data_IF_316222769217
#
_entry.id   IF_316222769217
#
_cell.length_a   1.000
_cell.length_b   1.000
_cell.length_c   1.000
_cell.angle_alpha   90.00
_cell.angle_beta   90.00
_cell.angle_gamma   90.00
#
_symmetry.space_group_name_H-M   'P 1'
#
loop_
_entity.id
_entity.type
_entity.pdbx_description
1 polymer ?
#
# COMPACT_ATOMS: atom_id res chain seq x y z
N UNK A 1 -8.45 18.63 -7.21
CA UNK A 1 -8.55 19.28 -8.34
C UNK A 1 -9.53 20.83 -8.25
N UNK A 2 -8.74 21.52 -8.21
CA UNK A 2 -9.29 22.83 -7.72
C UNK A 2 -10.18 23.46 -9.52
N UNK A 3 -11.63 23.28 -9.97
CA UNK A 3 -12.00 23.79 -10.93
C UNK A 3 -11.67 25.61 -11.16
N UNK A 4 -10.70 25.91 -11.89
CA UNK A 4 -10.82 27.23 -11.78
C UNK A 4 -11.62 27.68 -13.50
N UNK A 5 -12.71 28.48 -13.19
CA UNK A 5 -13.59 28.79 -13.73
C UNK A 5 -12.38 29.58 -15.15
N UNK A 6 -13.29 29.40 -16.63
CA UNK A 6 -12.79 29.73 -18.14
C UNK A 6 -12.62 31.66 -17.65
N UNK A 7 -12.21 32.06 -17.16
CA UNK A 7 -12.76 33.58 -17.36
C UNK A 7 -12.33 34.14 -18.51
N UNK A 8 -11.88 33.31 -19.71
CA UNK A 8 -11.63 34.11 -20.94
C UNK A 8 -13.25 34.00 -21.89
N UNK A 9 -14.19 33.89 -21.21
CA UNK A 9 -15.45 33.56 -21.91
C UNK A 9 -16.14 34.39 -21.54
N UNK A 10 -15.83 35.53 -20.39
CA UNK A 10 -16.52 37.12 -20.25
C UNK A 10 -16.69 37.92 -20.68
N UNK A 11 -16.01 37.81 -21.85
CA UNK A 11 -16.10 39.30 -22.59
C UNK A 11 -16.50 38.61 -24.09
N UNK A 12 -17.55 37.82 -23.99
CA UNK A 12 -18.60 37.85 -25.31
C UNK A 12 -19.54 38.60 -25.39
N UNK A 13 -19.92 39.56 -25.49
CA UNK A 13 -21.17 40.76 -25.34
C UNK A 13 -21.88 39.95 -26.74
N UNK A 14 -22.99 39.61 -25.79
CA UNK A 14 -23.80 39.17 -27.01
C UNK A 14 -24.57 39.71 -28.00
N UNK A 15 -23.79 39.89 -29.15
CA UNK A 15 -24.36 40.28 -30.59
C UNK A 15 -25.48 39.96 -30.87
N UNK A 16 -26.57 40.44 -30.28
CA UNK A 16 -28.40 39.97 -30.12
C UNK A 16 -28.62 40.67 -31.58
N UNK A 17 -29.29 39.66 -32.41
CA UNK A 17 -30.25 39.41 -33.81
C UNK A 17 -30.70 41.16 -34.01
N UNK A 18 -30.45 41.76 -34.82
CA UNK A 18 -30.74 42.87 -35.60
C UNK A 18 -32.50 42.26 -35.91
N UNK A 19 -33.17 42.81 -35.33
CA UNK A 19 -34.90 43.14 -35.78
C UNK A 19 -34.68 44.75 -36.53
N UNK A 20 -34.99 44.34 -37.63
CA UNK A 20 -35.42 45.47 -39.20
C UNK A 20 -36.99 46.26 -38.87
N UNK A 21 -36.51 47.39 -38.49
CA UNK A 21 -37.46 48.42 -38.90
C UNK A 21 -37.88 49.64 -37.40
N UNK A 22 -36.85 50.71 -36.93
CA UNK A 22 -37.19 52.03 -36.72
C UNK A 22 -36.53 52.80 -37.30
N UNK A 23 -37.34 54.21 -37.62
CA UNK A 23 -36.80 55.19 -38.59
C UNK A 23 -35.99 56.03 -38.56
N UNK A 24 -35.59 56.71 -39.54
CA UNK A 24 -34.53 57.73 -39.29
C UNK A 24 -34.30 58.54 -38.07
N UNK A 25 -33.20 58.50 -37.84
CA UNK A 25 -32.74 58.84 -36.87
C UNK A 25 -31.88 60.58 -37.34
N UNK A 26 -33.02 61.24 -37.06
CA UNK A 26 -32.13 62.66 -37.14
C UNK A 26 -30.36 62.58 -36.48
N UNK A 27 -29.77 62.67 -36.98
CA UNK A 27 -28.39 63.09 -36.72
C UNK A 27 -28.80 64.97 -35.37
N UNK A 28 -28.52 64.38 -34.53
CA UNK A 28 -28.89 65.26 -33.28
C UNK A 28 -27.63 66.31 -33.70
N UNK A 29 -27.40 67.23 -34.11
CA UNK A 29 -26.43 68.32 -34.21
C UNK A 29 -26.38 68.61 -32.70
N UNK A 30 -24.85 68.31 -31.87
CA UNK A 30 -24.44 68.57 -30.94
C UNK A 30 -23.88 70.07 -30.65
N UNK A 31 -23.96 70.89 -29.64
CA UNK A 31 -23.64 72.20 -29.62
C UNK A 31 -21.76 71.69 -29.80
N UNK A 32 -21.15 72.89 -30.11
CA UNK A 32 -20.05 72.63 -30.57
C UNK A 32 -19.05 72.99 -29.25
N UNK A 33 -19.55 72.58 -27.84
CA UNK A 33 -19.06 72.20 -26.48
C UNK A 33 -19.21 70.98 -26.67
N UNK A 34 -20.45 70.31 -27.25
CA UNK A 34 -20.59 69.07 -26.51
C UNK A 34 -20.04 68.36 -27.48
N UNK A 35 -19.51 68.84 -28.76
CA UNK A 35 -18.91 67.85 -29.57
C UNK A 35 -17.15 67.97 -29.43
N UNK A 36 -16.71 69.04 -28.72
CA UNK A 36 -15.63 68.70 -27.85
C UNK A 36 -15.56 67.99 -27.00
N UNK A 37 -16.14 67.78 -25.94
CA UNK A 37 -16.59 66.90 -24.56
C UNK A 37 -16.80 65.13 -25.07
N UNK A 38 -17.59 65.00 -26.16
CA UNK A 38 -17.68 63.83 -26.93
C UNK A 38 -15.69 63.52 -27.26
N UNK A 39 -15.46 64.46 -27.72
CA UNK A 39 -14.09 63.73 -28.72
C UNK A 39 -13.16 63.62 -27.48
N UNK A 40 -12.97 64.49 -26.49
CA UNK A 40 -12.58 64.34 -25.06
C UNK A 40 -12.43 62.61 -24.79
N UNK A 41 -14.25 62.60 -24.44
CA UNK A 41 -14.11 61.35 -24.16
C UNK A 41 -14.28 60.52 -25.15
N UNK A 42 -14.32 60.36 -26.09
CA UNK A 42 -13.57 59.04 -27.41
C UNK A 42 -11.29 58.94 -27.21
N UNK A 43 -11.30 60.46 -26.54
CA UNK A 43 -9.85 59.91 -26.81
C UNK A 43 -9.47 59.23 -25.09
N UNK A 44 -9.96 59.34 -24.44
CA UNK A 44 -9.95 58.83 -22.86
C UNK A 44 -10.47 57.24 -23.51
N UNK A 45 -11.44 56.60 -23.83
CA UNK A 45 -11.80 55.66 -24.21
C UNK A 45 -11.23 54.97 -24.87
N UNK A 46 -10.50 55.81 -26.18
CA UNK A 46 -9.09 54.98 -27.05
C UNK A 46 -7.99 54.59 -25.72
N UNK A 47 -7.40 55.60 -24.75
CA UNK A 47 -6.29 55.92 -24.35
C UNK A 47 -6.89 54.44 -23.32
N UNK A 48 -7.80 54.35 -22.88
CA UNK A 48 -8.16 52.99 -21.27
C UNK A 48 -7.88 51.69 -22.29
N UNK A 49 -8.61 51.79 -23.51
CA UNK A 49 -8.40 50.53 -24.47
C UNK A 49 -7.26 50.28 -24.81
N UNK A 50 -6.13 50.86 -24.31
CA UNK A 50 -4.90 50.86 -24.88
C UNK A 50 -4.28 50.07 -23.88
N UNK A 51 -4.53 50.61 -22.85
CA UNK A 51 -4.36 50.16 -21.46
C UNK A 51 -4.80 49.17 -21.26
N UNK A 52 -5.90 48.69 -21.12
CA UNK A 52 -6.18 47.14 -21.12
C UNK A 52 -5.57 46.71 -21.94
N UNK A 53 -5.29 46.71 -23.12
CA UNK A 53 -4.38 46.08 -24.10
C UNK A 53 -3.09 45.38 -23.91
N UNK A 54 -2.47 47.01 -23.02
CA UNK A 54 -1.07 46.89 -22.55
C UNK A 54 -1.00 45.59 -21.28
N UNK A 55 -2.41 46.30 -20.80
CA UNK A 55 -1.93 44.90 -19.47
C UNK A 55 -2.13 43.29 -19.79
N UNK A 56 -3.31 43.08 -21.08
CA UNK A 56 -3.60 41.85 -21.04
C UNK A 56 -2.59 41.62 -22.16
N UNK A 57 -1.66 42.10 -22.53
CA UNK A 57 -0.28 41.51 -22.98
C UNK A 57 0.91 41.15 -22.19
N UNK A 58 0.73 42.13 -21.28
CA UNK A 58 2.11 41.82 -20.11
C UNK A 58 1.21 40.49 -19.28
N UNK A 59 0.09 40.54 -19.03
CA UNK A 59 -0.07 39.35 -18.35
C UNK A 59 -0.05 37.56 -19.34
N UNK A 60 -0.36 38.16 -20.71
CA UNK A 60 -0.09 36.94 -22.14
C UNK A 60 1.24 36.40 -21.62
N UNK A 61 2.03 37.59 -21.80
CA UNK A 61 3.63 37.72 -21.71
C UNK A 61 4.19 36.31 -20.32
N UNK A 62 3.24 36.85 -19.17
CA UNK A 62 3.69 36.55 -17.85
C UNK A 62 3.26 35.13 -18.17
N UNK A 63 2.07 34.53 -18.45
CA UNK A 63 1.50 32.93 -18.63
C UNK A 63 2.59 32.70 -19.70
N UNK A 64 2.94 33.15 -20.72
CA UNK A 64 3.60 32.32 -21.40
C UNK A 64 5.27 31.73 -20.99
N UNK A 65 5.70 32.46 -20.08
CA UNK A 65 6.91 32.67 -19.19
C UNK A 65 6.94 31.03 -18.72
N UNK A 66 5.68 31.45 -17.39
CA UNK A 66 5.33 30.19 -16.62
C UNK A 66 5.14 28.98 -17.42
N UNK A 67 4.23 28.78 -18.51
CA UNK A 67 4.27 27.94 -19.22
C UNK A 67 5.77 27.15 -19.71
N UNK A 68 6.56 27.96 -20.25
CA UNK A 68 7.87 27.36 -20.40
C UNK A 68 8.45 27.30 -19.50
N UNK A 69 8.31 27.61 -18.26
CA UNK A 69 9.17 27.51 -17.03
C UNK A 69 8.81 25.75 -16.66
N UNK A 70 7.25 25.60 -16.55
CA UNK A 70 6.85 24.30 -16.00
C UNK A 70 7.42 23.46 -17.17
N UNK A 71 7.47 23.77 -18.50
CA UNK A 71 7.99 22.59 -19.72
C UNK A 71 9.39 21.97 -18.96
N UNK A 72 10.16 22.97 -18.72
CA UNK A 72 11.74 23.27 -18.22
C UNK A 72 11.81 22.23 -17.23
N UNK A 73 10.94 22.43 -16.19
CA UNK A 73 10.99 21.86 -15.04
C UNK A 73 10.65 20.38 -14.37
N UNK A 74 9.70 20.25 -16.04
CA UNK A 74 9.26 18.68 -16.48
C UNK A 74 10.71 18.14 -17.14
N UNK A 75 11.22 18.18 -17.91
CA UNK A 75 11.84 17.63 -18.96
C UNK A 75 13.18 17.57 -18.12
N UNK A 76 13.45 18.35 -16.67
CA UNK A 76 14.45 18.27 -15.87
C UNK A 76 14.24 16.84 -15.16
N UNK A 77 12.99 17.15 -14.17
CA UNK A 77 12.57 15.85 -14.16
C UNK A 77 12.55 14.88 -14.03
N UNK A 78 12.40 14.26 -15.37
CA UNK A 78 12.31 13.22 -16.21
C UNK A 78 13.89 12.64 -16.28
N UNK A 79 14.56 13.83 -16.85
CA UNK A 79 16.57 13.08 -16.62
C UNK A 79 16.90 12.72 -15.26
N UNK A 80 16.34 13.48 -14.32
CA UNK A 80 16.93 13.14 -12.79
C UNK A 80 16.07 11.67 -12.25
N UNK A 81 14.77 11.36 -13.17
CA UNK A 81 14.13 10.20 -12.99
C UNK A 81 15.01 8.84 -13.97
N UNK A 82 15.66 9.52 -14.52
CA UNK A 82 16.27 8.80 -15.29
C UNK A 82 17.75 7.92 -14.64
N UNK A 83 18.16 8.96 -14.33
CA UNK A 83 19.23 8.72 -13.39
C UNK A 83 18.84 8.03 -12.17
N UNK A 84 18.08 8.01 -11.41
CA UNK A 84 17.31 6.94 -10.54
C UNK A 84 17.17 5.99 -10.77
N UNK A 85 16.38 5.27 -12.29
CA UNK A 85 16.03 4.54 -12.94
C UNK A 85 17.33 3.62 -13.11
N UNK A 86 18.08 4.63 -13.58
CA UNK A 86 19.73 3.65 -13.99
C UNK A 86 20.51 3.38 -13.34
N UNK A 87 20.60 3.80 -12.01
CA UNK A 87 20.88 3.13 -10.78
C UNK A 87 20.14 2.29 -10.49
N UNK A 88 18.98 2.53 -9.99
CA UNK A 88 17.75 1.43 -9.35
C UNK A 88 17.81 -0.27 -9.80
N UNK A 89 18.42 0.07 -11.44
CA UNK A 89 18.29 -1.43 -12.38
C UNK A 89 19.86 -1.99 -12.39
N UNK A 90 20.71 -0.92 -11.84
CA UNK A 90 22.14 -1.75 -11.88
C UNK A 90 22.29 -2.59 -10.11
N UNK A 91 21.57 -1.91 -9.42
CA UNK A 91 21.52 -2.35 -8.24
C UNK A 91 20.07 -3.30 -7.95
N UNK A 92 19.31 -3.50 -8.44
CA UNK A 92 18.20 -4.57 -8.37
C UNK A 92 18.49 -6.15 -8.30
N UNK A 93 19.61 -6.02 -9.09
CA UNK A 93 19.71 -7.49 -9.47
C UNK A 93 21.33 -7.58 -8.86
N UNK A 94 21.86 -6.76 -7.74
CA UNK A 94 23.41 -6.86 -7.45
C UNK A 94 23.27 -7.72 -6.13
N UNK A 95 24.18 -8.56 -5.76
CA UNK A 95 24.08 -9.30 -4.25
C UNK A 95 24.38 -7.99 -3.26
N UNK A 96 24.62 -6.76 -3.63
CA UNK A 96 24.59 -5.57 -2.37
C UNK A 96 23.48 -4.84 -2.42
N UNK A 97 22.35 -5.17 -3.03
CA UNK A 97 21.41 -4.60 -2.49
C UNK A 97 20.55 -4.32 -1.50
N UNK A 98 20.52 -5.33 -0.79
CA UNK A 98 20.17 -5.01 0.60
C UNK A 98 20.71 -4.27 1.51
N UNK A 99 22.23 -4.05 1.38
CA UNK A 99 23.06 -3.53 2.04
C UNK A 99 23.16 -1.78 1.26
N UNK A 100 23.29 -1.85 0.07
CA UNK A 100 22.88 -0.42 -0.27
C UNK A 100 21.70 0.14 -0.24
N UNK A 101 20.37 -0.77 -0.01
CA UNK A 101 19.03 0.08 0.49
C UNK A 101 19.20 0.35 2.20
N UNK A 102 20.01 -0.58 2.74
CA UNK A 102 20.12 -0.17 4.38
C UNK A 102 21.05 1.07 4.12
N UNK A 103 21.76 1.38 3.63
CA UNK A 103 22.76 2.69 4.03
C UNK A 103 21.76 3.97 3.16
N UNK A 104 21.15 3.79 2.01
CA UNK A 104 20.09 4.78 1.94
C UNK A 104 19.21 5.17 3.02
N UNK A 105 18.58 4.46 3.55
CA UNK A 105 17.50 4.94 4.56
C UNK A 105 18.14 5.22 5.76
N UNK A 106 19.56 4.91 6.12
CA UNK A 106 21.02 4.98 7.10
C UNK A 106 20.85 6.99 6.69
N UNK A 107 21.01 7.26 5.50
CA UNK A 107 21.49 8.40 4.76
C UNK A 107 20.01 9.18 5.03
N UNK A 108 19.02 9.11 4.60
CA UNK A 108 17.87 9.56 4.47
C UNK A 108 17.43 9.60 6.27
N UNK A 109 17.58 9.10 6.74
CA UNK A 109 17.14 9.39 8.48
C UNK A 109 18.87 10.83 8.84
N UNK A 110 19.26 10.47 8.75
CA UNK A 110 20.67 11.37 8.95
C UNK A 110 20.02 12.67 8.09
N UNK A 111 19.51 13.17 7.35
CA UNK A 111 19.15 14.35 6.47
C UNK A 111 17.69 14.50 7.61
N UNK A 112 17.26 13.77 8.57
CA UNK A 112 16.22 14.04 8.81
C UNK A 112 14.97 13.54 8.48
N UNK A 113 14.83 12.65 7.18
CA UNK A 113 13.11 12.61 6.26
C UNK A 113 13.56 11.21 7.14
N UNK A 114 12.19 11.07 7.64
CA UNK A 114 11.37 9.99 8.29
C UNK A 114 10.49 9.25 7.27
N UNK A 115 11.25 8.05 7.71
CA UNK A 115 10.87 6.93 6.45
C UNK A 115 10.08 5.82 7.21
N UNK A 116 9.14 5.07 5.88
CA UNK A 116 8.51 4.29 6.51
C UNK A 116 9.21 2.68 6.14
N UNK A 117 9.06 1.80 7.31
CA UNK A 117 9.86 0.37 7.44
C UNK A 117 9.84 -0.20 5.59
N UNK A 118 8.42 -0.24 5.65
CA UNK A 118 7.61 -0.71 4.42
C UNK A 118 7.80 -0.21 2.70
N UNK A 119 8.56 1.03 3.13
CA UNK A 119 8.57 1.59 1.61
C UNK A 119 9.80 0.99 0.90
N UNK A 120 9.09 1.04 -0.28
CA UNK A 120 9.66 0.15 -1.48
C UNK A 120 11.43 0.74 -1.90
N UNK A 121 11.95 -0.12 -2.30
CA UNK A 121 13.64 0.22 -2.57
C UNK A 121 13.31 1.68 -3.89
N UNK A 122 12.81 1.14 -4.82
CA UNK A 122 12.78 2.41 -5.64
C UNK A 122 12.27 3.45 -5.34
N UNK A 123 11.15 3.45 -4.00
CA UNK A 123 10.86 5.04 -3.81
C UNK A 123 11.63 5.30 -2.71
N UNK A 124 12.66 4.73 -2.57
CA UNK A 124 13.75 5.44 -1.66
C UNK A 124 15.06 6.27 -2.38
N UNK A 125 15.53 5.38 -3.25
CA UNK A 125 16.21 6.08 -4.35
C UNK A 125 15.88 7.63 -4.81
N UNK A 126 14.27 7.58 -5.44
CA UNK A 126 13.90 8.75 -5.48
C UNK A 126 13.62 9.64 -4.63
N UNK A 127 13.26 9.03 -3.04
CA UNK A 127 13.61 10.18 -1.95
C UNK A 127 14.59 10.82 -1.71
N UNK A 128 15.91 9.99 -2.34
CA UNK A 128 17.27 10.82 -1.86
C UNK A 128 17.18 11.50 -2.69
N UNK A 129 17.23 11.42 -4.25
CA UNK A 129 17.27 12.37 -5.13
C UNK A 129 16.10 13.97 -5.20
N UNK A 130 14.90 13.55 -4.66
CA UNK A 130 14.40 14.80 -4.29
C UNK A 130 13.81 15.56 -2.74
N UNK A 131 14.64 14.57 -2.00
CA UNK A 131 15.08 15.23 -1.26
C UNK A 131 13.88 15.40 0.12
N UNK A 132 13.83 16.14 0.97
CA UNK A 132 12.24 16.12 2.05
C UNK A 132 11.41 17.22 1.29
N UNK A 133 11.53 17.80 0.88
CA UNK A 133 10.25 18.90 -0.20
C UNK A 133 9.47 17.68 -0.39
N UNK A 134 9.83 16.98 -0.92
CA UNK A 134 8.93 15.89 -2.23
C UNK A 134 8.03 15.18 -1.48
N UNK A 135 6.50 15.54 -1.64
CA UNK A 135 5.37 14.82 -1.48
C UNK A 135 5.47 13.80 -1.14
N UNK A 136 4.98 12.83 0.02
CA UNK A 136 5.33 11.31 -0.12
C UNK A 136 4.65 10.40 -1.75
N UNK A 137 3.58 11.19 -1.74
CA UNK A 137 2.73 10.69 -3.12
C UNK A 137 3.77 11.13 -3.88
N UNK A 138 4.33 11.77 -4.45
CA UNK A 138 4.91 12.34 -5.92
C UNK A 138 6.16 11.14 -5.44
N UNK A 139 6.79 10.78 -4.55
CA UNK A 139 7.32 9.88 -4.16
C UNK A 139 7.42 8.30 -4.63
N UNK A 140 6.63 7.97 -4.17
CA UNK A 140 5.50 6.70 -4.34
C UNK A 140 5.02 6.33 -5.84
N UNK A 141 4.61 7.66 -6.80
CA UNK A 141 4.16 7.59 -8.00
C UNK A 141 5.18 7.43 -8.89
N UNK A 142 6.31 8.24 -8.27
CA UNK A 142 7.73 8.41 -9.30
C UNK A 142 8.70 6.77 -9.22
N UNK A 143 8.39 5.75 -7.75
CA UNK A 143 8.93 4.96 -7.33
C UNK A 143 8.27 3.65 -8.30
N UNK A 144 6.70 3.47 -8.53
CA UNK A 144 5.97 3.10 -9.32
C UNK A 144 6.31 2.81 -10.48
N UNK A 145 6.70 4.03 -11.29
CA UNK A 145 7.39 4.63 -12.68
C UNK A 145 8.14 3.42 -12.94
N UNK A 146 9.26 4.02 -11.97
CA UNK A 146 10.82 2.99 -12.26
C UNK A 146 10.40 1.18 -12.19
N UNK A 147 9.55 1.36 -11.52
CA UNK A 147 9.66 0.05 -11.12
C UNK A 147 8.79 -0.79 -12.50
N UNK A 148 7.66 0.14 -12.71
CA UNK A 148 7.41 -0.23 -14.38
C UNK A 148 7.76 -0.58 -15.52
N UNK A 149 9.30 0.54 -15.34
CA UNK A 149 10.37 0.76 -16.27
C UNK A 149 10.99 -0.29 -16.58
N UNK A 150 11.15 -0.86 -15.24
CA UNK A 150 11.75 -2.19 -14.77
C UNK A 150 11.08 -3.35 -15.60
N UNK A 151 9.98 -3.91 -15.34
CA UNK A 151 8.65 -5.12 -15.85
C UNK A 151 8.88 -4.87 -17.53
N UNK A 152 8.43 -3.42 -17.94
CA UNK A 152 8.53 -3.27 -19.58
C UNK A 152 9.72 -3.58 -20.21
N UNK A 153 10.82 -3.65 -19.24
CA UNK A 153 12.39 -3.77 -19.89
C UNK A 153 12.97 -2.71 -20.91
N UNK A 154 12.57 -1.02 -20.02
CA UNK A 154 13.08 0.06 -20.71
C UNK A 154 14.09 0.48 -20.82
N UNK A 155 15.39 0.71 -21.93
CA UNK A 155 16.58 1.14 -21.39
C UNK A 155 17.00 2.38 -20.87
N UNK A 156 18.00 2.00 -19.61
CA UNK A 156 17.86 3.23 -19.68
C UNK A 156 18.17 5.06 -19.96
N UNK A 157 18.67 5.18 -21.08
CA UNK A 157 19.12 6.28 -21.51
C UNK A 157 17.67 6.52 -22.58
N UNK A 158 16.78 5.71 -22.76
CA UNK A 158 15.34 5.98 -23.44
C UNK A 158 14.46 6.30 -22.44
N UNK A 159 14.73 6.44 -21.13
CA UNK A 159 13.81 6.43 -19.99
C UNK A 159 12.92 7.57 -19.54
N UNK A 160 13.50 8.83 -20.30
CA UNK A 160 12.74 10.05 -20.01
C UNK A 160 12.17 10.20 -21.70
N UNK A 161 11.96 9.89 -22.49
CA UNK A 161 11.54 9.73 -23.94
C UNK A 161 10.62 8.68 -23.75
N UNK A 162 10.12 7.61 -23.32
CA UNK A 162 9.67 6.67 -23.10
C UNK A 162 8.08 7.12 -22.15
N UNK A 163 8.83 8.28 -21.05
CA UNK A 163 8.07 8.50 -19.54
C UNK A 163 7.21 10.07 -20.61
N UNK A 164 7.93 10.66 -21.27
CA UNK A 164 6.82 11.34 -21.94
C UNK A 164 5.83 11.13 -22.97
N UNK A 165 6.30 9.50 -23.60
CA UNK A 165 5.42 9.83 -24.85
C UNK A 165 4.16 8.83 -24.40
N UNK A 166 4.36 7.85 -23.24
CA UNK A 166 3.32 7.04 -21.90
C UNK A 166 2.58 8.21 -21.42
N UNK A 167 3.38 9.49 -20.88
CA UNK A 167 2.88 10.10 -19.36
C UNK A 167 2.63 8.92 -18.63
N UNK A 168 2.92 10.07 -17.20
CA UNK A 168 3.50 9.35 -15.83
C UNK A 168 1.45 8.99 -15.43
N UNK A 169 0.73 9.66 -15.68
CA UNK A 169 -0.74 9.30 -15.74
C UNK A 169 -1.31 7.81 -16.35
N UNK A 170 -0.83 7.76 -17.56
CA UNK A 170 -0.81 6.04 -18.27
C UNK A 170 -0.03 5.08 -17.38
N UNK A 171 1.42 5.26 -17.36
CA UNK A 171 1.77 4.48 -16.39
C UNK A 171 1.41 4.19 -15.22
N UNK A 172 0.72 4.90 -14.16
CA UNK A 172 0.60 4.55 -12.82
C UNK A 172 -0.56 3.95 -13.16
N UNK A 173 -1.89 4.32 -14.25
CA UNK A 173 -3.17 3.06 -14.10
C UNK A 173 -2.69 2.27 -14.63
N UNK A 174 -1.64 1.51 -15.41
CA UNK A 174 -1.68 0.05 -16.14
C UNK A 174 -0.72 -0.19 -15.16
N UNK A 175 0.01 -0.06 -14.12
CA UNK A 175 0.42 -0.66 -12.93
C UNK A 175 -0.78 -0.52 -11.66
N UNK A 176 -1.43 -0.25 -11.67
CA UNK A 176 -2.40 -0.20 -10.64
C UNK A 176 -3.21 -1.73 -11.34
N UNK A 177 -3.54 -1.51 -12.81
CA UNK A 177 -4.32 -2.50 -13.16
C UNK A 177 -3.43 -4.07 -12.74
N UNK A 178 -2.66 -3.75 -12.89
CA UNK A 178 -1.48 -4.37 -12.45
C UNK A 178 -1.29 -5.22 -11.17
N UNK A 179 -1.60 -4.36 -10.11
CA UNK A 179 -1.52 -4.51 -8.48
C UNK A 179 -2.92 -5.24 -8.50
N UNK A 180 -4.09 -4.85 -9.31
CA UNK A 180 -5.58 -5.29 -8.94
C UNK A 180 -5.48 -6.62 -9.10
N UNK A 181 -4.98 -7.00 -10.20
CA UNK A 181 -4.50 -8.65 -10.88
C UNK A 181 -3.59 -9.28 -10.12
N UNK A 182 -2.81 -9.17 -9.64
CA UNK A 182 -2.12 -9.90 -8.68
C UNK A 182 -2.62 -9.85 -7.14
N UNK A 183 -2.94 -10.78 -6.78
CA UNK A 183 -3.68 -11.22 -5.33
C UNK A 183 -2.95 -10.20 -4.06
N UNK A 184 -3.88 -9.34 -3.92
CA UNK A 184 -3.45 -8.85 -2.62
C UNK A 184 -3.19 -9.24 -0.95
N UNK A 185 -2.03 -9.59 -0.55
CA UNK A 185 -1.30 -10.30 1.15
C UNK A 185 -2.49 -10.17 1.97
N UNK A 186 -3.65 -8.95 2.03
CA UNK A 186 -5.24 -8.93 2.33
C UNK A 186 -6.61 -10.02 1.62
N UNK A 187 -6.45 -10.57 0.70
CA UNK A 187 -7.15 -11.23 0.12
C UNK A 187 -6.37 -12.52 0.06
N UNK A 188 -5.49 -13.00 0.23
CA UNK A 188 -4.85 -14.04 0.40
C UNK A 188 -5.04 -14.52 1.52
N UNK A 189 -5.27 -13.93 2.79
CA UNK A 189 -5.61 -13.72 4.17
C UNK A 189 -6.36 -13.98 4.42
N UNK A 190 -7.73 -13.48 3.55
CA UNK A 190 -8.99 -13.58 3.89
C UNK A 190 -9.41 -15.16 3.16
N UNK A 191 -8.85 -15.17 2.08
CA UNK A 191 -9.04 -16.99 1.60
C UNK A 191 -8.33 -17.93 2.79
N UNK A 192 -7.63 -17.78 3.10
CA UNK A 192 -7.11 -18.44 4.65
C UNK A 192 -8.12 -18.71 5.85
N UNK A 193 -8.62 -17.41 5.75
CA UNK A 193 -9.45 -17.18 7.05
C UNK A 193 -10.78 -18.54 6.62
N UNK A 194 -10.96 -18.51 5.52
CA UNK A 194 -12.04 -19.12 4.98
C UNK A 194 -12.28 -20.66 4.97
N UNK A 195 -10.76 -21.18 4.45
CA UNK A 195 -10.13 -22.47 5.20
C UNK A 195 -10.15 -22.93 6.10
N UNK A 196 -9.83 -22.23 6.99
CA UNK A 196 -9.74 -22.21 8.52
C UNK A 196 -11.54 -22.68 8.98
N UNK A 197 -12.24 -21.31 8.70
CA UNK A 197 -13.57 -22.17 9.07
C UNK A 197 -14.14 -23.05 8.22
N UNK A 198 -13.81 -23.68 7.30
CA UNK A 198 -14.27 -24.62 6.87
C UNK A 198 -14.09 -25.76 8.01
N UNK A 199 -12.80 -26.09 8.12
CA UNK A 199 -11.92 -26.42 8.86
C UNK A 199 -12.96 -26.87 10.13
N UNK A 200 -13.00 -25.80 10.65
CA UNK A 200 -13.99 -25.60 12.10
C UNK A 200 -15.40 -26.78 12.18
N UNK A 201 -16.38 -25.91 10.99
CA UNK A 201 -17.01 -26.74 10.13
C UNK A 201 -17.50 -27.71 9.90
N UNK A 202 -16.08 -28.84 9.80
CA UNK A 202 -16.17 -29.80 9.72
C UNK A 202 -15.86 -30.27 10.82
N UNK A 203 -15.15 -30.39 11.84
CA UNK A 203 -14.87 -30.65 13.49
C UNK A 203 -15.55 -30.26 14.09
N UNK A 204 -17.10 -29.65 13.92
CA UNK A 204 -17.84 -29.30 14.85
C UNK A 204 -18.97 -30.13 14.08
N UNK A 205 -19.17 -31.09 12.96
CA UNK A 205 -19.83 -31.89 12.77
C UNK A 205 -19.25 -33.64 12.93
N UNK A 206 -17.75 -33.31 13.09
CA UNK A 206 -17.06 -34.66 13.42
C UNK A 206 -15.96 -34.23 14.73
N UNK A 207 -16.70 -34.31 15.84
CA UNK A 207 -15.17 -33.38 16.96
C UNK A 207 -14.29 -34.79 16.87
N UNK A 208 -13.47 -34.44 17.11
CA UNK A 208 -12.41 -35.02 17.43
C UNK A 208 -12.01 -35.77 19.35
N UNK A 209 -13.08 -35.30 20.30
CA UNK A 209 -13.59 -36.01 21.50
C UNK A 209 -15.25 -35.10 21.91
N UNK A 210 -15.81 -36.55 22.23
CA UNK A 210 -17.15 -36.08 22.48
C UNK A 210 -17.89 -35.59 23.91
N UNK A 211 -17.87 -35.13 24.84
CA UNK A 211 -18.53 -35.33 26.24
C UNK A 211 -20.02 -34.60 26.20
N UNK A 212 -20.88 -35.55 27.14
CA UNK A 212 -21.85 -35.06 27.30
C UNK A 212 -22.72 -34.22 28.59
N UNK A 213 -23.31 -33.47 28.77
CA UNK A 213 -23.38 -32.68 29.69
C UNK A 213 -25.36 -32.38 29.87
N UNK A 214 -25.49 -32.13 30.69
CA UNK A 214 -26.71 -31.17 30.83
C UNK A 214 -26.33 -29.97 30.36
N UNK A 215 -28.07 -29.50 29.89
CA UNK A 215 -28.36 -28.07 28.87
C UNK A 215 -28.07 -26.95 30.16
N UNK A 216 -28.25 -26.86 30.90
CA UNK A 216 -27.90 -25.89 32.00
C UNK A 216 -26.57 -25.67 32.38
N UNK A 217 -25.90 -26.91 32.83
CA UNK A 217 -24.26 -26.85 32.50
C UNK A 217 -23.68 -26.40 31.44
N UNK A 218 -24.09 -26.60 30.15
CA UNK A 218 -23.50 -25.97 28.97
C UNK A 218 -23.67 -24.52 28.73
N UNK A 219 -24.95 -24.35 29.33
CA UNK A 219 -25.23 -22.60 28.77
C UNK A 219 -24.29 -21.95 29.71
N UNK A 220 -23.58 -22.43 30.83
CA UNK A 220 -22.89 -21.54 31.83
C UNK A 220 -21.31 -21.72 31.14
N UNK A 221 -20.56 -22.47 30.09
CA UNK A 221 -19.83 -22.25 29.19
C UNK A 221 -20.03 -21.63 27.93
N UNK A 222 -21.25 -21.70 27.78
CA UNK A 222 -20.99 -20.27 26.20
C UNK A 222 -21.42 -19.32 26.82
N UNK A 223 -21.14 -18.34 25.73
CA UNK A 223 -21.24 -16.86 26.07
C UNK A 223 -22.85 -16.56 25.56
N UNK A 224 -23.70 -15.84 26.35
CA UNK A 224 -25.10 -15.43 25.85
C UNK A 224 -25.40 -15.38 24.44
N UNK A 225 -24.00 -14.83 23.68
CA UNK A 225 -24.35 -14.61 22.33
C UNK A 225 -23.46 -15.45 20.83
N UNK A 226 -22.93 -16.32 21.80
CA UNK A 226 -21.70 -17.04 20.76
C UNK A 226 -21.83 -18.55 21.29
N UNK A 227 -22.10 -19.43 20.24
CA UNK A 227 -21.82 -21.04 20.32
C UNK A 227 -20.32 -21.52 20.78
N UNK A 228 -19.47 -20.59 20.86
CA UNK A 228 -18.16 -21.09 20.94
C UNK A 228 -16.90 -21.14 22.62
N UNK A 229 -16.27 -21.76 22.86
CA UNK A 229 -15.81 -22.19 23.95
C UNK A 229 -14.14 -22.40 23.95
N UNK A 230 -13.80 -22.16 24.94
CA UNK A 230 -12.55 -22.25 24.85
C UNK A 230 -12.36 -23.46 26.43
N UNK A 231 -11.57 -24.76 25.69
CA UNK A 231 -11.14 -25.54 26.53
C UNK A 231 -9.59 -25.54 27.11
N UNK A 232 -9.43 -25.47 28.09
CA UNK A 232 -7.75 -25.65 28.63
C UNK A 232 -8.09 -26.61 29.84
N UNK A 233 -6.58 -27.46 29.21
CA UNK A 233 -6.78 -28.60 29.47
C UNK A 233 -5.29 -29.10 29.81
N UNK A 234 -4.81 -30.60 30.41
CA UNK A 234 -3.67 -30.64 30.49
C UNK A 234 -3.78 -32.49 29.82
N UNK A 235 -2.96 -32.94 29.05
CA UNK A 235 -2.68 -34.24 28.46
C UNK A 235 -1.43 -34.87 29.54
N UNK A 236 -1.25 -35.88 30.26
CA UNK A 236 -0.52 -36.71 30.90
C UNK A 236 -0.29 -38.30 30.62
N UNK A 237 0.99 -38.42 29.89
CA UNK A 237 0.90 -39.83 30.22
C UNK A 237 0.74 -40.94 31.42
N UNK A 238 0.03 -42.06 31.67
CA UNK A 238 0.39 -42.90 32.72
C UNK A 238 1.36 -43.62 32.54
N UNK A 239 1.97 -43.36 33.82
CA UNK A 239 3.59 -44.02 34.00
C UNK A 239 3.65 -45.44 34.14
N UNK A 240 2.50 -46.22 34.18
CA UNK A 240 2.78 -47.54 34.46
C UNK A 240 3.06 -48.29 33.39
N UNK A 241 4.19 -49.11 33.59
CA UNK A 241 5.05 -50.42 32.97
C UNK A 241 3.92 -50.91 31.57
N UNK A 242 2.88 -51.34 31.75
CA UNK A 242 2.06 -51.74 30.56
C UNK A 242 0.81 -50.93 29.91
N UNK A 243 0.74 -49.50 30.34
CA UNK A 243 -0.26 -48.93 29.90
C UNK A 243 0.06 -48.14 28.61
N UNK A 244 0.09 -47.94 27.77
CA UNK A 244 0.04 -47.08 26.11
C UNK A 244 -1.04 -45.94 26.94
N UNK A 245 -1.97 -45.49 27.66
CA UNK A 245 -3.15 -44.35 27.74
C UNK A 245 -2.86 -43.48 27.89
N UNK A 246 -3.10 -42.13 27.67
CA UNK A 246 -2.69 -41.05 28.38
C UNK A 246 -4.34 -40.20 28.93
N UNK A 247 -4.27 -39.76 29.84
CA UNK A 247 -5.53 -38.81 30.80
C UNK A 247 -5.20 -37.14 29.84
N UNK A 248 -6.50 -37.10 29.43
CA UNK A 248 -6.56 -35.99 28.74
C UNK A 248 -7.88 -34.90 30.00
N UNK A 249 -7.35 -34.52 30.96
CA UNK A 249 -8.31 -33.54 31.87
C UNK A 249 -8.22 -32.14 31.69
N UNK A 250 -9.33 -31.45 31.24
CA UNK A 250 -10.09 -30.31 30.69
C UNK A 250 -9.81 -29.85 32.45
N UNK A 251 -9.29 -28.11 32.67
CA UNK A 251 -8.95 -28.02 33.59
C UNK A 251 -10.28 -26.65 33.90
N UNK A 252 -10.31 -25.92 32.80
CA UNK A 252 -11.75 -24.70 32.62
C UNK A 252 -11.82 -24.67 31.36
N UNK A 253 -13.72 -24.44 30.79
CA UNK A 253 -14.34 -24.11 29.47
C UNK A 253 -14.26 -22.33 30.13
N UNK A 254 -14.13 -21.66 28.93
CA UNK A 254 -14.23 -20.68 29.20
C UNK A 254 -15.08 -19.79 27.96
N UNK A 255 -16.32 -19.04 28.24
CA UNK A 255 -16.71 -18.32 27.00
C UNK A 255 -15.83 -17.60 26.47
N UNK A 256 -16.15 -17.42 25.09
CA UNK A 256 -15.40 -16.48 23.72
C UNK A 256 -16.03 -15.27 23.04
N UNK A 257 -15.35 -14.24 23.36
CA UNK A 257 -16.37 -13.03 22.33
C UNK A 257 -16.23 -13.39 20.81
N UNK A 258 -16.22 -12.83 20.04
CA UNK A 258 -16.29 -12.42 18.32
C UNK A 258 -14.87 -12.13 18.28
N UNK A 259 -14.33 -10.84 18.97
CA UNK A 259 -12.55 -10.30 19.25
C UNK A 259 -11.78 -11.99 19.02
N UNK A 260 -11.57 -12.68 19.96
CA UNK A 260 -11.12 -13.69 20.60
C UNK A 260 -11.02 -14.83 19.50
N UNK A 261 -12.24 -14.84 18.78
CA UNK A 261 -12.62 -15.89 17.89
C UNK A 261 -12.14 -15.53 16.34
N UNK A 262 -12.26 -14.65 16.48
CA UNK A 262 -11.20 -13.83 14.94
C UNK A 262 -9.86 -13.74 15.20
N UNK A 263 -9.36 -13.41 16.36
CA UNK A 263 -7.36 -13.72 16.80
C UNK A 263 -7.41 -15.86 16.44
N UNK A 264 -8.02 -15.77 17.04
CA UNK A 264 -7.68 -17.23 16.88
C UNK A 264 -7.69 -17.59 15.48
N UNK A 265 -8.74 -17.39 14.32
CA UNK A 265 -9.14 -17.69 13.10
C UNK A 265 -7.51 -16.86 12.50
N UNK A 266 -7.33 -15.82 12.79
CA UNK A 266 -6.39 -15.14 12.16
C UNK A 266 -4.68 -15.74 12.33
N UNK A 267 -4.94 -16.58 13.92
CA UNK A 267 -3.42 -16.94 14.16
C UNK A 267 -3.27 -18.42 13.34
N UNK A 268 -4.47 -19.46 12.90
CA UNK A 268 -4.37 -20.14 12.29
C UNK A 268 -4.22 -19.97 10.94
N UNK A 269 -4.86 -18.88 10.10
CA UNK A 269 -4.94 -18.68 9.26
C UNK A 269 -3.23 -18.05 8.86
N UNK A 270 -2.41 -17.69 9.27
CA UNK A 270 -1.42 -17.16 8.92
C UNK A 270 -0.52 -18.21 8.67
N UNK A 271 -0.37 -19.57 9.67
CA UNK A 271 -0.06 -20.96 9.50
C UNK A 271 0.11 -21.38 8.47
N UNK A 272 -0.75 -21.35 7.12
CA UNK A 272 -0.86 -21.60 5.80
C UNK A 272 -1.55 -20.94 4.83
N UNK A 273 -0.87 -19.32 5.31
CA UNK A 273 -0.97 -18.39 4.52
C UNK A 273 0.01 -18.20 2.86
N UNK A 274 1.10 -19.01 3.20
CA UNK A 274 1.84 -19.34 1.99
C UNK A 274 1.55 -20.01 1.35
N UNK A 275 0.96 -21.47 1.87
CA UNK A 275 0.19 -22.63 0.81
C UNK A 275 -1.18 -22.72 0.95
N UNK A 276 -2.39 -21.54 0.82
CA UNK A 276 -3.47 -21.73 1.07
C UNK A 276 -4.10 -22.45 -0.77
N UNK A 277 -3.79 -21.81 -1.54
CA UNK A 277 -4.24 -22.13 -2.75
C UNK A 277 -3.55 -24.05 -2.98
N UNK A 278 -2.93 -24.71 -2.05
CA UNK A 278 -2.59 -26.03 -2.26
C UNK A 278 -4.18 -26.67 -1.10
N UNK A 279 -4.17 -25.89 -0.07
CA UNK A 279 -5.24 -26.62 0.82
C UNK A 279 -6.66 -26.14 0.08
N UNK A 280 -7.25 -25.03 -0.66
CA UNK A 280 -7.78 -24.96 -1.50
C UNK A 280 -8.36 -26.10 -2.45
N UNK A 281 -7.02 -26.22 -3.14
CA UNK A 281 -7.32 -27.57 -4.15
C UNK A 281 -7.36 -28.90 -3.51
N UNK A 282 -7.00 -29.33 -2.73
CA UNK A 282 -6.92 -30.55 -1.79
C UNK A 282 -8.93 -30.98 -1.55
N UNK A 283 -9.12 -29.64 -1.36
CA UNK A 283 -10.60 -29.72 -0.41
C UNK A 283 -11.89 -29.88 -2.08
N UNK A 284 -11.21 -30.10 -2.95
CA UNK A 284 -12.10 -30.25 -4.04
C UNK A 284 -11.32 -31.94 -4.77
N UNK A 285 -10.54 -32.70 -3.80
CA UNK A 285 -10.06 -34.20 -4.35
C UNK A 285 -9.83 -34.65 -3.50
N UNK A 286 -10.09 -34.61 -1.83
CA UNK A 286 -10.07 -35.57 -1.22
C UNK A 286 -11.30 -35.39 -0.21
N UNK A 287 -12.13 -36.67 0.13
CA UNK A 287 -12.81 -36.40 1.25
C UNK A 287 -12.69 -35.23 2.19
N UNK A 288 -13.51 -35.12 2.75
CA UNK A 288 -13.91 -33.54 3.81
C UNK A 288 -12.82 -33.81 5.19
N UNK A 289 -13.07 -35.49 5.77
CA UNK A 289 -12.38 -35.96 7.04
C UNK A 289 -10.96 -35.57 6.74
N UNK A 290 -10.60 -36.63 5.85
CA UNK A 290 -8.82 -36.79 5.27
C UNK A 290 -8.56 -34.91 5.02
N UNK A 291 -9.11 -34.76 4.49
CA UNK A 291 -8.96 -32.95 4.19
C UNK A 291 -8.64 -32.07 5.55
N UNK A 292 -9.54 -32.60 6.52
CA UNK A 292 -9.36 -31.55 7.64
C UNK A 292 -8.39 -32.31 8.79
N UNK A 293 -8.26 -33.92 8.20
CA UNK A 293 -7.00 -34.68 9.35
C UNK A 293 -5.60 -33.63 8.84
N UNK A 294 -5.31 -33.84 7.52
CA UNK A 294 -3.91 -33.16 6.94
C UNK A 294 -3.96 -31.82 7.38
N UNK A 295 -4.96 -30.79 7.07
CA UNK A 295 -4.56 -29.67 7.89
C UNK A 295 -4.50 -29.63 9.36
N UNK A 296 -5.68 -30.34 9.99
CA UNK A 296 -5.25 -30.09 11.55
C UNK A 296 -4.08 -30.23 12.07
N UNK A 297 -3.27 -31.40 11.32
CA UNK A 297 -1.40 -31.90 11.38
C UNK A 297 -0.60 -30.81 10.99
N UNK A 298 -1.01 -30.15 9.96
CA UNK A 298 -0.08 -29.00 9.69
C UNK A 298 0.04 -27.68 10.68
N UNK A 299 -1.58 -27.47 10.85
CA UNK A 299 -1.94 -26.48 12.20
C UNK A 299 -0.86 -26.67 13.27
N UNK A 300 -0.94 -27.90 14.11
CA UNK A 300 -0.47 -28.58 15.18
C UNK A 300 1.18 -28.44 14.67
N UNK A 301 2.22 -29.24 13.72
CA UNK A 301 3.08 -28.62 13.40
C UNK A 301 3.66 -27.63 13.41
N UNK A 302 2.88 -26.87 12.62
CA UNK A 302 3.21 -25.24 12.66
C UNK A 302 3.21 -24.10 14.08
N UNK A 303 2.50 -24.49 14.93
CA UNK A 303 2.31 -24.39 16.73
C UNK A 303 3.56 -24.80 17.25
N UNK A 304 4.06 -26.29 17.19
CA UNK A 304 5.47 -26.66 17.44
C UNK A 304 6.54 -26.09 17.24
N UNK A 305 6.63 -25.54 15.62
CA UNK A 305 7.94 -24.96 15.17
C UNK A 305 7.77 -23.16 15.74
N UNK A 306 6.58 -22.90 16.16
CA UNK A 306 6.76 -21.39 16.83
C UNK A 306 6.96 -21.65 18.38
N UNK A 307 6.44 -22.60 18.60
CA UNK A 307 7.41 -22.60 20.38
C UNK A 307 8.67 -23.04 20.29
N UNK A 308 9.34 -23.93 19.14
CA UNK A 308 10.21 -24.06 19.53
C UNK A 308 11.82 -22.58 19.03
N UNK A 309 11.13 -21.96 18.06
CA UNK A 309 11.18 -20.91 17.67
C UNK A 309 11.46 -19.69 18.85
N UNK A 310 10.67 -19.90 19.62
CA UNK A 310 10.52 -18.74 20.71
C UNK A 310 11.34 -19.27 21.77
N UNK A 311 11.38 -20.48 22.23
CA UNK A 311 12.23 -21.20 23.05
C UNK A 311 13.65 -20.81 22.67
N UNK A 312 13.86 -21.07 21.34
CA UNK A 312 15.42 -20.62 20.80
C UNK A 312 15.51 -19.03 21.06
N UNK A 313 14.88 -18.55 20.88
CA UNK A 313 14.96 -16.92 20.86
C UNK A 313 15.30 -16.28 22.73
N UNK A 314 14.40 -17.39 23.51
CA UNK A 314 14.59 -17.26 25.53
C UNK A 314 16.30 -17.38 25.77
N UNK A 315 16.23 -18.30 25.15
CA UNK A 315 17.57 -19.66 25.48
C UNK A 315 18.79 -18.19 25.10
N UNK A 316 18.70 -17.76 23.70
CA UNK A 316 19.76 -16.88 23.00
C UNK A 316 19.67 -15.48 24.20
N UNK A 317 18.52 -15.23 24.36
CA UNK A 317 18.41 -14.18 25.14
C UNK A 317 19.07 -14.41 26.54
N UNK A 318 18.68 -15.66 27.20
CA UNK A 318 19.34 -15.48 28.55
C UNK A 318 20.77 -16.50 28.33
N UNK A 319 21.33 -16.81 27.07
CA UNK A 319 22.51 -16.73 26.96
C UNK A 319 23.58 -15.27 26.67
N UNK A 320 22.91 -14.66 25.63
CA UNK A 320 23.40 -13.00 25.73
C UNK A 320 23.67 -12.21 26.93
N UNK A 321 22.97 -12.36 28.07
CA UNK A 321 22.60 -11.77 29.16
C UNK A 321 24.21 -12.53 29.83
N UNK A 322 24.63 -13.28 29.97
CA UNK A 322 25.92 -13.70 29.98
C UNK A 322 27.57 -13.61 29.48
N UNK A 323 27.29 -12.82 28.20
CA UNK A 323 28.23 -12.70 27.67
C UNK A 323 28.53 -11.11 27.75
N UNK A 324 30.17 -10.72 27.96
CA UNK A 324 30.22 -9.29 27.99
C UNK A 324 30.44 -8.69 26.47
N UNK A 325 30.76 -9.05 25.08
CA UNK A 325 30.66 -8.91 24.57
C UNK A 325 29.40 -9.48 23.55
N UNK A 326 28.85 -8.46 22.11
CA UNK A 326 27.56 -8.61 21.69
C UNK A 326 27.88 -9.63 20.61
N UNK A 327 29.31 -9.11 19.92
CA UNK A 327 30.12 -9.47 19.10
C UNK A 327 30.27 -11.33 19.03
N UNK A 328 31.43 -11.69 20.22
CA UNK A 328 31.37 -12.48 20.22
C UNK A 328 29.93 -13.72 20.11
N UNK A 329 28.90 -13.44 21.26
CA UNK A 329 27.92 -13.94 20.83
C UNK A 329 26.95 -14.34 19.74
N UNK A 330 26.93 -13.32 19.21
CA UNK A 330 26.59 -13.34 17.57
C UNK A 330 27.14 -14.22 16.78
N UNK A 331 28.69 -14.52 16.98
CA UNK A 331 29.51 -15.36 16.41
C UNK A 331 29.09 -16.99 16.87
N UNK A 332 29.07 -17.01 17.84
CA UNK A 332 28.51 -18.51 18.37
C UNK A 332 27.04 -18.84 18.41
N UNK A 333 25.96 -18.12 18.41
CA UNK A 333 24.97 -18.67 17.19
C UNK A 333 24.81 -18.78 16.30
N UNK A 334 25.12 -17.86 15.39
CA UNK A 334 25.80 -18.44 14.07
C UNK A 334 26.46 -19.53 13.77
N UNK A 335 27.41 -20.04 14.50
CA UNK A 335 27.96 -21.36 14.54
C UNK A 335 27.29 -22.60 14.60
N UNK A 336 26.41 -22.39 16.11
CA UNK A 336 25.08 -23.47 16.54
C UNK A 336 24.08 -23.40 15.42
N UNK A 337 23.94 -22.61 14.67
CA UNK A 337 22.65 -22.88 13.57
C UNK A 337 23.33 -23.60 12.35
N UNK A 338 24.54 -22.88 11.55
CA UNK A 338 25.39 -23.95 10.71
C UNK A 338 25.45 -25.03 11.08
N UNK A 339 25.31 -25.41 12.65
CA UNK A 339 25.64 -27.26 12.76
C UNK A 339 24.45 -28.03 12.85
N UNK A 340 23.39 -27.34 13.06
CA UNK A 340 22.00 -27.96 12.98
C UNK A 340 21.32 -28.08 11.47
N UNK A 341 21.63 -27.63 10.46
CA UNK A 341 21.46 -27.88 9.29
C UNK A 341 22.57 -28.64 7.88
N UNK A 342 23.07 -29.24 9.41
CA UNK A 342 24.04 -30.56 8.88
C UNK A 342 23.37 -32.10 9.22
#
# INVERSE_FOLDING_TARGET
MHKFINMASVMKTKSAQKNSNIGATSVVVLSAEREQQLAHWKQREAADEALIRDWGQRLGQARNKVIKLNQQYRDLLYKFLQDAYAVYKDIDKHELADTFFAQVRGELLKQGIKIQSNTPDASLIVRLVFGANASAKSVSEYGKVIQAAVDRGVKSDKFAEWLKQETLTKVLADQRAVEQETETPKDRLYRARRVILRLLDIREAKPIITHSTTAHVAEQYLGRHYGLCVAIGHASRRMDRENFHADVNLSMVLPVSLDFEIYIVDKLARYILKDVDLYESKIDSLSESVWADDLYEKLIAAGDEEIDANNQYWSNRQQAQLYEDQQEFARVVKKKKKNKNK
#
